data_IF_583305604969
#
_entry.id   IF_583305604969
#
_cell.length_a   1.000
_cell.length_b   1.000
_cell.length_c   1.000
_cell.angle_alpha   90.00
_cell.angle_beta   90.00
_cell.angle_gamma   90.00
#
_symmetry.space_group_name_H-M   'P 1'
#
loop_
_entity.id
_entity.type
_entity.pdbx_description
1 polymer ?
#
# COMPACT_ATOMS: atom_id res chain seq x y z
N UNK A 1 -13.97 -13.75 -17.64
CA UNK A 1 -13.56 -13.38 -17.02
C UNK A 1 -13.26 -12.69 -16.62
N UNK A 2 -13.03 -12.31 -16.64
CA UNK A 2 -12.65 -11.64 -15.43
C UNK A 2 -12.02 -11.37 -15.13
N UNK A 3 -11.07 -11.11 -16.09
CA UNK A 3 -9.73 -10.26 -16.54
C UNK A 3 -9.56 -8.99 -15.96
N UNK A 4 -10.54 -8.07 -16.00
CA UNK A 4 -10.37 -6.94 -15.12
C UNK A 4 -10.68 -6.81 -13.82
N UNK A 5 -11.32 -8.08 -13.03
CA UNK A 5 -10.92 -8.07 -11.93
C UNK A 5 -9.69 -8.48 -11.15
N UNK A 6 -8.74 -8.76 -12.05
CA UNK A 6 -7.44 -9.51 -11.16
C UNK A 6 -7.21 -8.27 -10.38
N UNK A 7 -7.18 -6.85 -11.09
CA UNK A 7 -6.77 -5.91 -10.50
C UNK A 7 -6.96 -5.50 -8.98
N UNK A 8 -8.08 -4.91 -8.92
CA UNK A 8 -8.91 -5.17 -8.07
C UNK A 8 -9.06 -6.56 -7.36
N UNK A 9 -8.90 -7.86 -7.47
CA UNK A 9 -8.57 -8.59 -6.29
C UNK A 9 -6.75 -8.64 -5.65
N UNK A 10 -6.06 -8.02 -6.71
CA UNK A 10 -4.87 -7.54 -6.19
C UNK A 10 -5.24 -6.76 -5.02
N UNK A 11 -5.28 -5.61 -5.48
CA UNK A 11 -5.37 -4.27 -4.37
C UNK A 11 -6.04 -4.71 -3.25
N UNK A 12 -7.24 -5.59 -3.72
CA UNK A 12 -7.61 -5.90 -1.84
C UNK A 12 -7.12 -6.61 -1.70
N UNK A 13 -6.54 -7.46 -1.66
CA UNK A 13 -5.55 -8.43 -1.12
C UNK A 13 -4.38 -7.60 -0.67
N UNK A 14 -3.94 -6.91 -0.75
CA UNK A 14 -2.83 -5.92 -0.90
C UNK A 14 -3.14 -5.34 0.44
N UNK A 15 -4.49 -4.66 -0.15
CA UNK A 15 -5.47 -4.15 1.54
C UNK A 15 -5.39 -4.68 2.61
N UNK A 16 -5.69 -6.36 2.21
CA UNK A 16 -6.24 -7.45 3.62
C UNK A 16 -4.10 -7.95 4.18
N UNK A 17 -3.68 -7.61 3.21
CA UNK A 17 -1.88 -7.83 4.08
C UNK A 17 -1.65 -6.84 4.71
N UNK A 18 -1.55 -5.62 4.62
CA UNK A 18 -1.35 -4.48 5.18
C UNK A 18 -2.42 -3.45 6.19
N UNK A 19 -3.37 -3.93 6.25
CA UNK A 19 -4.19 -2.81 6.81
C UNK A 19 -4.06 -3.25 8.37
N UNK A 20 -3.95 -4.70 8.73
CA UNK A 20 -4.00 -4.94 10.21
C UNK A 20 -2.43 -4.77 11.22
N UNK A 21 -1.62 -4.90 9.90
CA UNK A 21 -0.29 -4.34 10.53
C UNK A 21 -0.33 -2.78 10.70
N UNK A 22 -0.72 -1.85 9.36
CA UNK A 22 -0.41 -0.69 9.83
C UNK A 22 -1.25 -0.05 10.64
N UNK A 23 -2.74 -0.45 11.00
CA UNK A 23 -3.64 0.29 11.79
C UNK A 23 -2.75 -0.05 13.26
N UNK A 24 -2.19 -1.31 13.67
CA UNK A 24 -1.34 -1.73 14.82
C UNK A 24 -0.18 -0.65 15.13
N UNK A 25 0.21 0.10 14.34
CA UNK A 25 1.08 1.22 14.01
C UNK A 25 0.84 2.34 14.14
N UNK A 26 -0.62 3.02 13.95
CA UNK A 26 -1.63 4.07 14.13
C UNK A 26 -1.78 4.62 12.86
N UNK A 27 -1.54 3.18 11.86
CA UNK A 27 -2.02 4.11 10.21
C UNK A 27 -3.01 3.81 9.78
N UNK A 28 -4.33 4.43 9.03
CA UNK A 28 -5.32 4.31 8.07
C UNK A 28 -4.86 4.28 6.67
N UNK A 29 -5.58 3.28 5.66
CA UNK A 29 -5.03 3.06 4.47
C UNK A 29 -6.14 3.64 4.34
N UNK A 30 -6.10 4.84 3.13
CA UNK A 30 -6.89 5.53 2.41
C UNK A 30 -7.08 5.05 0.99
N UNK A 31 -6.01 4.79 0.47
CA UNK A 31 -6.39 4.19 -0.87
C UNK A 31 -5.03 3.25 -1.40
N UNK A 32 -5.11 2.47 -2.27
CA UNK A 32 -4.30 1.77 -2.66
C UNK A 32 -4.29 1.91 -4.16
N UNK A 33 -3.79 1.77 -5.18
CA UNK A 33 -3.87 1.78 -6.08
C UNK A 33 -2.42 1.24 -7.26
N UNK A 34 -2.91 0.68 -8.02
CA UNK A 34 -1.69 -0.08 -8.96
C UNK A 34 -1.70 0.28 -10.49
N UNK A 35 -0.49 0.77 -10.87
CA UNK A 35 -0.47 1.14 -12.27
C UNK A 35 0.86 0.50 -12.81
N UNK A 36 0.36 1.13 -14.45
CA UNK A 36 1.59 0.20 -15.12
C UNK A 36 1.15 -0.91 -15.71
N UNK A 37 1.77 -1.09 -16.42
CA UNK A 37 2.20 -2.37 -17.25
C UNK A 37 3.17 -2.94 -17.52
N UNK A 38 4.07 -2.48 -17.84
CA UNK A 38 5.63 -2.85 -17.43
C UNK A 38 6.24 -2.78 -16.81
N UNK A 39 6.13 -1.56 -15.89
CA UNK A 39 6.72 -1.28 -14.74
C UNK A 39 5.62 -0.80 -13.95
N UNK A 40 5.29 -1.68 -12.85
CA UNK A 40 4.36 -1.46 -12.52
C UNK A 40 4.48 -0.18 -11.11
N UNK A 41 3.69 0.37 -10.61
CA UNK A 41 3.59 1.54 -9.42
C UNK A 41 2.51 1.00 -8.59
N UNK A 42 2.90 0.50 -6.73
CA UNK A 42 1.74 0.31 -6.35
C UNK A 42 1.90 1.56 -5.35
N UNK A 43 0.70 2.54 -5.39
CA UNK A 43 0.79 4.10 -4.87
C UNK A 43 -0.01 3.42 -3.57
N UNK A 44 0.41 3.89 -2.29
CA UNK A 44 -0.62 3.70 -1.02
C UNK A 44 -0.80 5.13 -0.27
N UNK A 45 -1.83 5.30 0.28
CA UNK A 45 -1.83 6.53 0.63
C UNK A 45 -2.62 6.02 1.89
N UNK A 46 -2.14 7.23 3.26
CA UNK A 46 -1.96 6.58 4.41
C UNK A 46 -2.70 7.70 5.23
N UNK A 47 -3.20 7.88 6.15
CA UNK A 47 -3.26 8.59 7.11
C UNK A 47 -3.09 8.36 8.26
N UNK A 48 -2.86 8.95 9.46
CA UNK A 48 -3.10 8.83 10.80
C UNK A 48 -4.18 8.26 11.72
N UNK A 49 -4.35 7.71 12.67
CA UNK A 49 -6.18 7.47 13.13
C UNK A 49 -5.65 8.44 14.42
N UNK A 50 -4.65 9.36 14.27
CA UNK A 50 -4.56 10.19 16.49
C UNK A 50 -5.12 11.47 15.18
N UNK A 51 -5.00 11.98 13.80
CA UNK A 51 -5.52 13.14 13.48
C UNK A 51 -4.30 13.83 13.71
N UNK A 52 -3.19 13.58 13.74
CA UNK A 52 -1.80 14.02 13.55
C UNK A 52 -1.38 13.69 12.21
N UNK A 53 -1.00 15.28 11.82
CA UNK A 53 -0.67 14.93 9.95
C UNK A 53 0.56 14.14 9.59
N UNK A 54 0.49 13.39 8.49
CA UNK A 54 1.64 12.18 7.98
C UNK A 54 2.71 13.21 7.96
N UNK A 55 3.60 12.60 8.16
CA UNK A 55 5.10 13.17 7.82
C UNK A 55 6.22 12.68 7.01
N UNK A 56 7.18 12.88 6.42
CA UNK A 56 7.93 11.83 5.51
C UNK A 56 8.18 10.90 6.60
N UNK A 57 9.06 10.59 8.00
CA UNK A 57 9.02 9.75 8.69
C UNK A 57 8.13 8.59 8.84
N UNK A 58 7.19 8.96 9.03
CA UNK A 58 5.78 8.04 8.54
C UNK A 58 5.75 7.76 7.43
N UNK A 59 6.06 8.44 6.39
CA UNK A 59 5.86 7.28 4.82
C UNK A 59 6.98 6.54 4.47
N UNK A 60 7.99 7.06 5.29
CA UNK A 60 9.51 6.18 4.88
C UNK A 60 8.78 4.34 6.53
N UNK A 61 8.28 4.80 7.59
CA UNK A 61 7.85 3.53 8.45
C UNK A 61 6.72 2.77 7.65
N UNK A 62 6.19 2.89 7.18
CA UNK A 62 5.23 2.70 6.64
C UNK A 62 5.37 1.83 5.48
N UNK A 63 6.33 2.34 4.45
CA UNK A 63 7.00 1.83 3.41
C UNK A 63 7.78 0.90 3.56
N UNK A 64 8.57 1.02 5.03
CA UNK A 64 8.79 -0.26 5.25
C UNK A 64 8.27 -1.69 5.72
N UNK A 65 7.58 -1.16 6.58
CA UNK A 65 6.53 -2.02 6.92
C UNK A 65 5.65 -2.98 5.71
N UNK A 66 5.39 -2.42 4.64
CA UNK A 66 4.99 -2.59 3.65
C UNK A 66 5.66 -3.36 2.78
N UNK A 67 6.75 -3.39 2.99
CA UNK A 67 7.53 -3.51 1.30
C UNK A 67 7.85 -5.38 2.06
N UNK A 68 8.43 -5.21 3.83
CA UNK A 68 8.48 -6.59 4.45
C UNK A 68 7.17 -7.35 3.77
N UNK A 69 6.09 -7.13 3.82
CA UNK A 69 4.78 -7.84 4.00
C UNK A 69 4.90 -8.12 2.57
N UNK A 70 4.99 -7.27 1.84
CA UNK A 70 4.83 -7.61 -0.09
C UNK A 70 5.92 -8.54 -0.25
N UNK A 71 6.80 -8.36 0.43
CA UNK A 71 7.63 -9.57 -0.08
C UNK A 71 7.25 -11.02 0.78
N UNK A 72 6.88 -11.02 2.15
CA UNK A 72 6.43 -12.15 2.51
C UNK A 72 5.70 -12.63 1.71
N UNK A 73 4.10 -12.07 1.51
CA UNK A 73 3.13 -12.87 0.87
C UNK A 73 3.04 -12.81 -0.82
N UNK A 74 3.99 -12.18 -1.29
CA UNK A 74 4.36 -11.68 -2.59
C UNK A 74 3.17 -11.69 -3.43
N UNK A 75 1.77 -10.93 -3.48
CA UNK A 75 0.87 -11.00 -4.09
C UNK A 75 0.71 -10.36 -5.29
N UNK A 76 1.61 -9.53 -6.18
CA UNK A 76 1.94 -8.79 -6.91
C UNK A 76 3.30 -9.37 -8.07
N UNK A 77 2.89 -10.00 -9.40
CA UNK A 77 3.89 -10.69 -9.76
C UNK A 77 4.35 -10.11 -10.54
N UNK A 78 6.21 -10.21 -10.12
CA UNK A 78 7.28 -9.52 -11.01
C UNK A 78 7.44 -8.08 -10.25
N UNK A 79 8.66 -7.44 -10.85
CA UNK A 79 8.96 -6.09 -10.22
C UNK A 79 8.10 -4.76 -10.38
N UNK A 80 7.54 -4.07 -8.76
CA UNK A 80 7.22 -2.58 -9.01
C UNK A 80 7.73 -2.01 -8.46
N UNK A 81 7.37 -0.61 -8.28
CA UNK A 81 7.97 0.62 -7.87
C UNK A 81 6.69 0.57 -6.65
N UNK A 82 6.91 0.53 -4.92
CA UNK A 82 6.29 1.23 -3.93
C UNK A 82 7.03 2.58 -3.74
N UNK A 83 5.42 3.33 -3.52
CA UNK A 83 5.01 4.58 -3.31
C UNK A 83 3.94 4.86 -2.11
N UNK A 84 4.39 5.56 -1.18
CA UNK A 84 3.80 5.53 0.15
C UNK A 84 3.88 7.14 0.31
N UNK A 85 1.98 7.69 0.58
CA UNK A 85 2.06 9.03 0.36
C UNK A 85 0.98 9.31 1.61
N UNK A 86 0.46 10.79 1.56
CA UNK A 86 -0.67 11.10 2.13
C UNK A 86 -0.99 12.21 1.42
N UNK A 87 -2.80 12.17 1.63
CA UNK A 87 -3.16 13.35 1.09
C UNK A 87 -3.39 14.62 2.00
N UNK A 88 -2.69 14.83 3.19
CA UNK A 88 -1.82 16.07 3.51
C UNK A 88 -0.46 16.54 3.10
N UNK A 89 -0.10 15.92 2.58
CA UNK A 89 1.06 16.39 2.36
C UNK A 89 1.49 17.16 0.96
#
# INVERSE_FOLDING_TARGET
MERKSDSVDIIKRIEDIIEQPLADKGYGIVRVLLSGNVRRTLQIMIDRLDDVPVNVDDCAAVSRTVSVLLDQYDPIEGAYYLEVSSPGL
#
